data_IF_797442242814
#
_entry.id   IF_797442242814
#
_cell.length_a   1.000
_cell.length_b   1.000
_cell.length_c   1.000
_cell.angle_alpha   90.00
_cell.angle_beta   90.00
_cell.angle_gamma   90.00
#
_symmetry.space_group_name_H-M   'P 1'
#
loop_
_entity.id
_entity.type
_entity.pdbx_description
1 polymer ?
#
# COMPACT_ATOMS: atom_id res chain seq x y z
N UNK A 1 58.02 37.64 -16.35
CA UNK A 1 57.81 36.49 -15.98
C UNK A 1 57.21 36.16 -14.29
N UNK A 2 56.72 38.06 -14.04
CA UNK A 2 56.07 37.87 -12.65
C UNK A 2 54.14 37.73 -13.26
N UNK A 3 53.84 38.42 -13.98
CA UNK A 3 52.43 37.92 -14.34
C UNK A 3 51.90 36.79 -14.57
N UNK A 4 52.93 35.89 -15.39
CA UNK A 4 52.02 34.25 -15.91
C UNK A 4 51.87 34.03 -14.11
N UNK A 5 52.93 33.81 -13.08
CA UNK A 5 52.41 33.00 -11.93
C UNK A 5 51.15 33.96 -11.19
N UNK A 6 50.67 35.09 -11.38
CA UNK A 6 49.45 35.99 -10.57
C UNK A 6 48.73 35.23 -11.78
N UNK A 7 49.23 34.90 -12.59
CA UNK A 7 47.32 34.52 -13.67
C UNK A 7 47.02 32.88 -12.81
N UNK A 8 48.16 32.36 -12.64
CA UNK A 8 48.30 30.78 -12.39
C UNK A 8 47.51 30.64 -10.78
N UNK A 9 47.85 31.59 -10.42
CA UNK A 9 47.65 31.71 -8.88
C UNK A 9 45.68 31.81 -9.17
N UNK A 10 45.45 32.82 -9.98
CA UNK A 10 44.22 33.20 -9.74
C UNK A 10 43.36 32.25 -10.56
N UNK A 11 44.19 31.78 -11.43
CA UNK A 11 43.24 30.25 -11.97
C UNK A 11 42.84 29.27 -11.01
N UNK A 12 44.30 28.87 -9.87
CA UNK A 12 43.78 27.49 -9.53
C UNK A 12 42.58 28.11 -7.82
N UNK A 13 42.76 28.97 -7.78
CA UNK A 13 41.50 29.64 -6.89
C UNK A 13 40.06 29.65 -7.51
N UNK A 14 39.99 29.98 -8.80
CA UNK A 14 39.31 30.07 -9.31
C UNK A 14 38.38 28.45 -9.43
N UNK A 15 39.35 27.58 -9.72
CA UNK A 15 39.43 26.11 -9.51
C UNK A 15 38.78 25.76 -8.39
N UNK A 16 39.42 26.15 -7.33
CA UNK A 16 38.87 25.47 -5.69
C UNK A 16 37.69 26.29 -5.69
N UNK A 17 37.25 27.84 -5.91
CA UNK A 17 35.76 28.03 -6.48
C UNK A 17 35.07 27.38 -6.48
N UNK A 18 35.08 26.70 -8.02
CA UNK A 18 34.36 25.78 -8.66
C UNK A 18 34.11 24.35 -8.19
N UNK A 19 34.96 24.16 -7.48
CA UNK A 19 34.87 22.48 -6.89
C UNK A 19 34.25 22.80 -5.67
N UNK A 20 34.22 23.82 -4.81
CA UNK A 20 33.41 24.09 -3.57
C UNK A 20 32.19 24.14 -3.74
N UNK A 21 31.82 25.10 -4.61
CA UNK A 21 30.48 25.77 -5.88
C UNK A 21 29.88 24.21 -5.70
N UNK A 22 30.46 23.05 -6.72
CA UNK A 22 30.02 22.08 -6.94
C UNK A 22 29.71 21.37 -6.01
N UNK A 23 30.47 21.33 -5.15
CA UNK A 23 30.16 19.99 -3.55
C UNK A 23 29.04 20.51 -2.88
N UNK A 24 29.04 22.02 -3.05
CA UNK A 24 28.16 22.61 -2.29
C UNK A 24 26.26 22.44 -2.88
N UNK A 25 26.82 22.61 -4.12
CA UNK A 25 25.65 22.50 -5.11
C UNK A 25 25.37 20.48 -4.95
N UNK A 26 26.33 19.81 -4.75
CA UNK A 26 25.99 18.34 -4.81
C UNK A 26 25.85 18.05 -3.43
N UNK A 27 25.72 19.34 -1.75
CA UNK A 27 25.44 18.69 -0.73
C UNK A 27 23.85 19.43 -0.90
N UNK A 28 23.62 20.71 -1.72
CA UNK A 28 22.02 21.03 -1.63
C UNK A 28 21.03 20.38 -2.35
N UNK A 29 21.84 19.33 -3.06
CA UNK A 29 20.62 18.55 -4.03
C UNK A 29 20.51 17.49 -3.42
N UNK A 30 21.62 16.80 -2.54
CA UNK A 30 21.37 15.75 -1.52
C UNK A 30 20.66 16.09 -0.66
N UNK A 31 20.63 17.51 0.13
CA UNK A 31 19.49 17.91 1.23
C UNK A 31 18.37 18.11 0.67
N UNK A 32 17.94 18.37 -0.37
CA UNK A 32 16.91 17.96 -0.71
C UNK A 32 15.83 16.71 -1.14
N UNK A 33 16.57 15.57 -1.20
CA UNK A 33 16.21 14.26 -1.21
C UNK A 33 16.83 13.73 0.50
N UNK A 34 17.27 14.24 1.15
CA UNK A 34 17.25 13.69 2.72
C UNK A 34 16.70 14.84 4.09
N UNK A 35 15.71 14.60 4.05
CA UNK A 35 15.28 14.89 5.66
C UNK A 35 16.19 14.41 7.08
N UNK A 36 17.07 14.97 7.58
CA UNK A 36 17.58 14.57 8.74
C UNK A 36 16.32 13.88 9.48
N UNK A 37 15.76 12.86 10.62
CA UNK A 37 15.42 13.10 11.65
C UNK A 37 16.80 13.25 12.46
N UNK A 38 16.09 14.11 13.38
CA UNK A 38 16.81 14.44 14.57
C UNK A 38 15.76 13.87 15.52
N UNK A 39 16.23 12.92 16.25
CA UNK A 39 15.07 12.42 17.15
C UNK A 39 16.02 13.72 18.60
N UNK A 40 14.84 13.95 19.32
CA UNK A 40 15.01 14.62 20.45
C UNK A 40 15.07 13.44 21.87
N UNK A 41 15.47 12.75 21.89
CA UNK A 41 16.10 11.49 22.91
C UNK A 41 17.65 11.81 23.35
N UNK A 42 17.79 12.92 24.08
CA UNK A 42 19.11 12.95 25.08
C UNK A 42 19.25 14.24 25.77
N UNK A 43 18.07 14.42 26.60
CA UNK A 43 17.88 14.56 27.97
C UNK A 43 16.78 13.89 28.57
N UNK A 44 17.19 12.41 28.82
CA UNK A 44 17.15 12.20 30.56
C UNK A 44 17.64 10.43 30.75
N UNK A 45 18.96 10.62 30.81
CA UNK A 45 19.45 9.89 30.91
C UNK A 45 20.08 10.30 32.67
N UNK A 46 19.11 10.25 33.50
CA UNK A 46 19.89 10.29 34.98
C UNK A 46 19.08 8.59 35.88
N UNK A 47 19.74 7.77 35.86
CA UNK A 47 19.56 6.98 37.04
C UNK A 47 18.30 7.03 38.04
N UNK A 48 17.35 5.79 37.85
CA UNK A 48 16.90 5.03 39.47
C UNK A 48 16.40 3.90 38.67
N UNK A 49 16.80 2.69 40.04
CA UNK A 49 16.33 1.61 39.76
C UNK A 49 14.74 1.15 39.80
N UNK A 50 14.08 0.45 39.01
CA UNK A 50 12.58 0.01 38.88
C UNK A 50 12.57 -0.69 40.54
N UNK A 51 11.23 -0.41 41.74
CA UNK A 51 11.37 -2.13 42.40
C UNK A 51 9.79 -1.88 41.97
N UNK A 52 9.19 -2.85 42.28
CA UNK A 52 7.89 -3.28 41.97
C UNK A 52 7.53 -3.09 43.77
N UNK A 53 6.85 -2.70 43.60
CA UNK A 53 5.90 -2.58 45.18
C UNK A 53 5.42 -0.82 45.46
N UNK A 54 4.98 0.12 44.95
CA UNK A 54 4.18 1.18 44.68
C UNK A 54 3.28 1.29 43.63
N UNK A 55 2.44 0.17 43.14
CA UNK A 55 0.78 0.37 42.09
C UNK A 55 0.02 0.31 42.71
N UNK A 56 -0.21 0.09 44.49
CA UNK A 56 -1.90 0.04 44.96
C UNK A 56 -2.23 1.31 45.52
N UNK A 57 -1.64 2.39 45.15
CA UNK A 57 -1.57 3.93 45.95
C UNK A 57 -2.58 4.44 44.63
N UNK A 58 -2.54 4.53 43.51
CA UNK A 58 -2.80 5.38 42.51
C UNK A 58 -4.28 4.96 41.31
N UNK A 59 -5.23 4.27 41.99
CA UNK A 59 -6.47 4.17 41.64
C UNK A 59 -7.68 4.25 42.55
N UNK A 60 -7.37 5.65 43.37
CA UNK A 60 -7.94 6.22 44.29
C UNK A 60 -8.14 7.87 44.33
N UNK A 61 -7.73 8.78 42.98
CA UNK A 61 -7.83 9.68 43.09
C UNK A 61 -8.94 10.75 41.65
N UNK A 62 -9.27 9.70 40.86
CA UNK A 62 -10.75 9.86 39.55
C UNK A 62 -11.59 9.69 39.74
N UNK A 63 -12.21 9.96 40.91
CA UNK A 63 -13.80 9.48 41.20
C UNK A 63 -13.91 10.06 42.45
N UNK A 64 -14.09 11.87 42.10
CA UNK A 64 -14.93 12.66 42.61
C UNK A 64 -14.91 14.17 42.08
N UNK A 65 -15.60 14.40 40.75
CA UNK A 65 -16.65 15.32 40.21
C UNK A 65 -17.68 14.86 39.23
N UNK A 66 -18.55 14.73 40.18
CA UNK A 66 -20.38 14.55 38.68
C UNK A 66 -20.92 15.16 40.20
N UNK A 67 -21.33 16.19 39.86
CA UNK A 67 -22.38 16.93 40.35
C UNK A 67 -23.84 16.77 40.12
N UNK A 68 -24.39 16.47 41.25
CA UNK A 68 -25.74 16.38 41.39
C UNK A 68 -27.04 16.14 40.68
N UNK A 69 -28.08 15.13 40.23
CA UNK A 69 -29.19 14.79 39.65
C UNK A 69 -30.48 15.27 40.41
N UNK A 70 -31.33 16.01 40.70
CA UNK A 70 -32.65 16.37 40.75
C UNK A 70 -33.35 15.23 40.76
N UNK A 71 -33.83 14.55 41.51
CA UNK A 71 -34.85 13.75 41.59
C UNK A 71 -35.94 14.45 41.67
N UNK A 72 -37.01 13.99 40.78
CA UNK A 72 -38.36 14.06 41.04
C UNK A 72 -39.60 13.32 40.08
N UNK A 73 -40.01 12.76 40.50
CA UNK A 73 -41.11 11.98 40.42
C UNK A 73 -41.00 10.70 39.55
N UNK A 74 -41.51 9.31 40.70
CA UNK A 74 -42.33 8.36 40.17
C UNK A 74 -43.74 8.71 39.86
N UNK A 75 -44.05 7.73 38.74
CA UNK A 75 -45.72 7.43 38.68
C UNK A 75 -46.38 7.55 37.42
N UNK A 76 -46.82 6.27 37.33
CA UNK A 76 -48.01 5.36 36.59
C UNK A 76 -47.42 4.78 35.04
N UNK A 77 -47.55 3.30 35.59
CA UNK A 77 -48.08 2.69 34.70
C UNK A 77 -49.54 3.08 33.87
N UNK A 78 -50.14 3.17 32.58
CA UNK A 78 -50.61 2.70 31.97
C UNK A 78 -50.66 2.00 30.60
N UNK A 79 -51.53 1.23 30.27
CA UNK A 79 -51.33 0.34 29.16
C UNK A 79 -51.80 1.20 28.45
N UNK A 80 -51.52 1.63 27.01
CA UNK A 80 -52.26 1.53 25.01
C UNK A 80 -51.88 0.47 24.33
N UNK A 81 -53.01 0.01 23.91
CA UNK A 81 -52.64 -0.74 22.97
C UNK A 81 -52.24 0.31 21.51
N UNK A 82 -51.98 -0.62 20.46
CA UNK A 82 -52.41 -0.14 19.28
C UNK A 82 -51.40 0.62 18.83
N UNK A 83 -50.50 0.56 17.63
CA UNK A 83 -50.61 1.27 15.90
C UNK A 83 -49.42 0.92 15.41
N UNK A 84 -49.36 -0.50 14.24
CA UNK A 84 -48.14 -0.57 13.51
C UNK A 84 -48.56 0.17 12.34
N UNK A 85 -47.93 1.29 12.33
CA UNK A 85 -47.19 1.98 10.81
C UNK A 85 -45.89 2.84 11.05
N UNK A 86 -44.97 2.35 10.51
CA UNK A 86 -43.96 3.29 10.25
C UNK A 86 -42.03 3.06 10.67
N UNK A 87 -42.13 2.08 10.25
CA UNK A 87 -40.67 1.53 10.22
C UNK A 87 -40.04 0.93 8.77
N UNK A 88 -40.82 1.96 7.82
CA UNK A 88 -40.36 1.77 6.59
C UNK A 88 -39.66 3.39 6.05
N UNK A 89 -39.97 4.21 6.95
CA UNK A 89 -39.36 6.09 6.57
C UNK A 89 -37.90 5.65 7.32
N UNK A 90 -37.42 5.05 8.59
CA UNK A 90 -36.52 5.52 9.00
C UNK A 90 -35.15 4.68 8.81
N UNK A 91 -35.53 3.64 7.42
CA UNK A 91 -35.06 2.19 7.44
C UNK A 91 -34.47 3.49 5.93
N UNK A 92 -34.99 4.38 5.00
CA UNK A 92 -34.93 5.11 4.46
C UNK A 92 -34.32 6.45 4.36
N UNK A 93 -34.33 6.82 5.37
CA UNK A 93 -33.32 7.95 5.88
C UNK A 93 -31.98 7.97 6.51
N UNK A 94 -31.69 6.29 6.76
CA UNK A 94 -29.89 5.99 7.07
C UNK A 94 -29.19 6.13 5.59
N UNK A 95 -29.70 5.67 4.64
CA UNK A 95 -29.52 4.89 3.11
C UNK A 95 -29.16 6.45 2.38
N UNK A 96 -29.51 7.53 2.59
CA UNK A 96 -29.16 8.67 2.09
C UNK A 96 -27.75 9.72 2.82
N UNK A 97 -27.59 9.06 3.95
CA UNK A 97 -25.84 9.51 4.56
C UNK A 97 -24.90 8.95 4.54
N UNK A 98 -24.74 7.67 3.92
CA UNK A 98 -23.95 7.12 3.87
C UNK A 98 -22.54 7.36 2.84
N UNK A 99 -21.59 8.40 3.44
CA UNK A 99 -20.46 8.42 2.63
C UNK A 99 -19.56 7.70 2.17
N UNK A 100 -19.20 6.67 1.20
CA UNK A 100 -18.50 5.75 0.71
C UNK A 100 -17.86 6.82 -0.84
N UNK A 101 -16.61 6.23 -1.20
CA UNK A 101 -15.52 6.46 -1.91
C UNK A 101 -16.13 6.29 -3.12
N UNK A 102 -16.12 7.75 -4.10
CA UNK A 102 -16.73 8.42 -5.25
C UNK A 102 -16.01 7.53 -6.29
N UNK A 103 -16.69 6.73 -7.24
CA UNK A 103 -15.78 6.51 -8.09
C UNK A 103 -15.22 7.03 -9.34
N UNK A 104 -15.75 8.74 -9.21
CA UNK A 104 -15.90 9.45 -10.28
C UNK A 104 -14.56 10.26 -9.78
N UNK A 105 -13.92 10.31 -8.62
CA UNK A 105 -12.84 10.91 -7.63
C UNK A 105 -12.02 11.35 -9.04
N UNK A 106 -11.28 12.81 -8.82
CA UNK A 106 -10.48 13.07 -9.60
C UNK A 106 -9.11 14.17 -8.68
N UNK A 107 -8.50 14.47 -9.59
CA UNK A 107 -7.54 15.28 -8.88
C UNK A 107 -7.82 16.51 -8.26
N UNK A 108 -9.24 17.21 -9.09
CA UNK A 108 -9.93 18.28 -8.90
C UNK A 108 -10.21 18.12 -6.87
N UNK A 109 -10.38 16.62 -6.62
CA UNK A 109 -11.51 16.43 -5.48
C UNK A 109 -9.89 16.28 -4.41
N UNK A 110 -8.73 16.15 -4.79
CA UNK A 110 -7.32 16.03 -3.99
C UNK A 110 -7.24 17.46 -3.30
N UNK A 111 -6.77 17.42 -2.05
CA UNK A 111 -6.49 18.66 -1.68
C UNK A 111 -5.06 19.58 -1.77
N UNK A 112 -5.07 20.53 -2.02
CA UNK A 112 -4.04 21.29 -2.69
C UNK A 112 -2.43 20.83 -2.93
N UNK A 113 -1.93 20.29 -1.41
CA UNK A 113 -0.97 20.03 -1.01
C UNK A 113 -1.00 18.89 -1.97
N UNK A 114 -1.64 17.31 -2.37
CA UNK A 114 -1.61 16.45 -3.20
C UNK A 114 -1.69 16.40 -4.51
N UNK A 115 -2.60 17.62 -4.64
CA UNK A 115 -2.87 18.01 -6.56
C UNK A 115 -1.26 18.63 -6.91
N UNK A 116 -0.47 19.18 -6.15
CA UNK A 116 0.95 20.32 -6.36
C UNK A 116 1.85 19.01 -6.25
N UNK A 117 1.60 17.83 -5.39
CA UNK A 117 2.16 16.41 -5.51
C UNK A 117 2.04 15.82 -6.66
N UNK A 118 1.15 15.58 -6.77
CA UNK A 118 1.05 14.66 -8.59
C UNK A 118 1.47 15.80 -9.92
N UNK A 119 1.08 17.15 -9.29
CA UNK A 119 1.89 17.95 -10.89
C UNK A 119 3.55 17.81 -11.02
N UNK A 120 3.56 17.62 -9.80
CA UNK A 120 5.56 17.19 -9.82
C UNK A 120 5.63 16.02 -10.34
N UNK A 121 4.82 15.31 -10.14
CA UNK A 121 5.07 13.63 -10.42
C UNK A 121 5.25 13.44 -12.11
N UNK A 122 4.21 14.26 -12.23
CA UNK A 122 3.35 14.54 -13.74
C UNK A 122 5.44 14.69 -14.29
N UNK A 123 5.65 16.13 -13.94
CA UNK A 123 6.59 16.69 -14.44
C UNK A 123 7.98 15.77 -14.48
N UNK A 124 7.98 15.38 -13.39
CA UNK A 124 9.68 14.31 -13.15
C UNK A 124 9.74 13.06 -14.65
N UNK A 125 8.16 12.52 -14.79
CA UNK A 125 8.23 11.33 -15.35
C UNK A 125 9.48 10.48 -15.63
N UNK A 126 10.17 10.00 -13.80
CA UNK A 126 10.95 9.31 -13.50
C UNK A 126 10.80 7.92 -14.46
N UNK A 127 10.18 7.16 -15.18
CA UNK A 127 10.36 5.95 -15.55
C UNK A 127 10.13 6.13 -17.05
N UNK A 128 10.04 7.35 -17.84
CA UNK A 128 10.30 7.83 -19.18
C UNK A 128 8.57 7.18 -19.60
N UNK A 129 7.32 7.35 -18.87
CA UNK A 129 5.99 7.22 -19.48
C UNK A 129 5.86 7.76 -20.73
N UNK A 130 5.34 6.75 -22.05
CA UNK A 130 4.86 7.62 -22.88
C UNK A 130 3.49 6.96 -23.37
N UNK A 131 2.38 7.30 -23.24
CA UNK A 131 1.49 6.64 -23.02
C UNK A 131 0.88 7.26 -24.12
N UNK A 132 0.34 6.42 -24.70
CA UNK A 132 0.42 6.17 -27.20
C UNK A 132 -1.87 5.68 -26.61
N UNK A 133 -1.92 4.97 -25.89
CA UNK A 133 -3.39 4.72 -25.62
C UNK A 133 -4.37 5.30 -26.19
N UNK A 134 -5.75 5.10 -26.40
CA UNK A 134 -6.58 6.12 -26.43
C UNK A 134 -7.25 6.11 -24.85
N UNK A 135 -7.51 7.25 -24.52
CA UNK A 135 -8.36 7.76 -23.06
C UNK A 135 -9.55 7.64 -23.39
N UNK A 136 -10.46 6.54 -22.25
CA UNK A 136 -11.72 6.17 -22.83
C UNK A 136 -12.63 7.53 -22.59
N UNK A 137 -13.29 8.16 -23.61
CA UNK A 137 -14.34 9.26 -23.09
C UNK A 137 -15.34 8.67 -22.26
N UNK A 138 -15.96 7.70 -22.44
CA UNK A 138 -16.86 7.18 -21.98
C UNK A 138 -16.19 5.83 -20.98
N UNK A 139 -16.90 5.49 -19.64
CA UNK A 139 -16.38 4.73 -18.47
C UNK A 139 -16.82 3.50 -19.33
N UNK A 140 -15.84 2.44 -19.10
CA UNK A 140 -16.06 1.13 -19.38
C UNK A 140 -17.12 0.61 -18.42
N UNK A 141 -18.47 -0.54 -18.36
CA UNK A 141 -18.84 -0.97 -17.44
C UNK A 141 -18.47 -2.05 -16.41
N UNK A 142 -18.76 -2.48 -15.76
CA UNK A 142 -17.97 -3.49 -14.70
C UNK A 142 -17.48 -4.54 -15.86
N UNK A 143 -18.09 -5.29 -16.35
CA UNK A 143 -17.64 -6.33 -16.83
C UNK A 143 -16.85 -6.27 -17.78
N UNK A 144 -16.68 -5.54 -18.80
CA UNK A 144 -15.84 -4.96 -19.86
C UNK A 144 -14.69 -4.34 -19.32
N UNK A 145 -14.68 -3.91 -18.15
CA UNK A 145 -13.90 -3.66 -17.41
C UNK A 145 -12.79 -4.86 -16.82
N UNK A 146 -13.17 -5.68 -16.15
CA UNK A 146 -12.85 -7.05 -15.65
C UNK A 146 -12.12 -7.90 -16.32
N UNK A 147 -13.30 -7.90 -18.09
CA UNK A 147 -12.21 -8.53 -19.39
C UNK A 147 -11.42 -8.03 -20.00
N UNK A 148 -11.30 -6.66 -19.69
CA UNK A 148 -9.99 -6.13 -19.64
C UNK A 148 -8.61 -6.72 -19.18
N UNK A 149 -9.28 -5.92 -17.62
CA UNK A 149 -7.99 -6.82 -16.67
C UNK A 149 -7.61 -7.63 -16.69
N UNK A 150 -8.57 -8.98 -17.32
CA UNK A 150 -8.04 -10.45 -17.61
C UNK A 150 -7.18 -10.69 -18.46
N UNK A 151 -7.49 -10.09 -19.63
CA UNK A 151 -7.10 -10.24 -21.21
C UNK A 151 -5.54 -9.65 -21.40
N UNK A 152 -5.39 -8.80 -20.27
CA UNK A 152 -4.24 -7.71 -21.32
C UNK A 152 -3.12 -7.26 -20.43
N UNK A 153 -3.80 -8.11 -18.57
CA UNK A 153 -2.97 -8.10 -17.53
C UNK A 153 -2.47 -9.27 -17.53
N UNK A 154 -0.89 -9.29 -17.69
CA UNK A 154 -0.56 -10.66 -17.32
C UNK A 154 0.37 -10.95 -16.51
N UNK A 155 -0.62 -11.97 -14.87
CA UNK A 155 0.57 -12.42 -13.80
C UNK A 155 1.26 -12.86 -13.85
N UNK A 156 2.54 -12.83 -14.08
CA UNK A 156 3.42 -13.90 -14.14
C UNK A 156 4.76 -13.05 -13.42
N UNK A 157 5.57 -14.35 -12.67
CA UNK A 157 6.73 -14.01 -12.07
C UNK A 157 7.85 -14.29 -13.03
N UNK A 158 9.08 -13.85 -12.64
CA UNK A 158 10.07 -14.09 -13.55
C UNK A 158 10.32 -15.86 -13.22
N UNK A 159 10.70 -16.51 -14.30
CA UNK A 159 11.21 -17.89 -14.53
C UNK A 159 12.58 -18.09 -14.64
N UNK A 160 13.60 -18.93 -15.30
CA UNK A 160 14.55 -19.44 -15.42
C UNK A 160 14.41 -19.14 -17.09
N UNK A 161 13.34 -19.17 -17.38
CA UNK A 161 13.57 -18.73 -18.80
C UNK A 161 13.59 -17.65 -19.60
N UNK A 162 13.55 -16.81 -18.77
CA UNK A 162 13.66 -15.06 -18.72
C UNK A 162 15.10 -14.54 -18.86
N UNK A 163 15.59 -13.96 -19.90
CA UNK A 163 16.89 -13.63 -19.45
C UNK A 163 17.02 -12.75 -18.78
N UNK A 164 17.89 -11.97 -18.01
CA UNK A 164 19.25 -12.60 -17.80
C UNK A 164 18.79 -13.99 -16.84
N UNK A 165 18.19 -14.32 -15.84
CA UNK A 165 17.86 -15.51 -14.76
C UNK A 165 18.19 -16.79 -15.51
N UNK A 166 18.31 -17.41 -16.67
CA UNK A 166 18.41 -18.46 -17.02
C UNK A 166 20.05 -19.02 -17.06
N UNK A 167 20.85 -18.39 -16.57
CA UNK A 167 21.99 -18.67 -15.95
C UNK A 167 22.19 -19.60 -14.46
N UNK A 168 23.03 -20.58 -15.04
CA UNK A 168 23.09 -21.60 -13.69
C UNK A 168 23.34 -20.93 -12.15
N UNK A 169 23.77 -19.63 -12.12
CA UNK A 169 23.59 -18.80 -10.93
C UNK A 169 22.24 -18.64 -10.48
N UNK A 170 21.36 -18.04 -11.30
CA UNK A 170 19.69 -17.94 -11.12
C UNK A 170 19.00 -19.20 -10.91
N UNK A 171 19.44 -20.45 -11.53
CA UNK A 171 18.58 -21.41 -11.16
C UNK A 171 18.21 -21.72 -10.26
N UNK A 172 19.36 -21.83 -9.05
CA UNK A 172 19.30 -22.31 -7.99
C UNK A 172 18.41 -21.62 -6.79
N UNK A 173 18.04 -20.11 -7.21
CA UNK A 173 17.39 -19.04 -6.50
C UNK A 173 16.32 -18.96 -6.76
N UNK A 174 15.72 -19.46 -7.97
CA UNK A 174 14.12 -19.10 -8.17
C UNK A 174 13.33 -20.21 -7.79
N UNK A 175 12.20 -20.16 -7.22
CA UNK A 175 11.20 -21.57 -7.15
C UNK A 175 11.28 -22.07 -8.99
N UNK A 176 11.08 -23.48 -8.58
CA UNK A 176 11.10 -24.28 -9.54
C UNK A 176 9.20 -24.53 -10.15
N UNK A 177 8.42 -24.01 -9.18
CA UNK A 177 7.04 -23.98 -9.46
C UNK A 177 6.53 -23.23 -9.50
N UNK A 178 5.91 -22.73 -10.52
CA UNK A 178 4.96 -21.33 -10.48
C UNK A 178 4.00 -21.13 -9.33
N UNK A 179 3.94 -19.91 -9.08
CA UNK A 179 2.97 -19.24 -8.36
C UNK A 179 1.65 -20.10 -7.97
N UNK A 180 0.82 -20.41 -9.26
CA UNK A 180 -0.28 -21.09 -9.40
C UNK A 180 -0.38 -22.64 -9.10
N UNK A 181 0.78 -23.05 -9.42
CA UNK A 181 1.09 -24.31 -8.66
C UNK A 181 1.31 -24.54 -7.40
N UNK A 182 2.43 -24.11 -6.95
CA UNK A 182 2.58 -23.68 -5.76
C UNK A 182 0.83 -23.60 -4.39
N UNK A 183 0.12 -22.27 -5.30
CA UNK A 183 -1.11 -22.28 -4.32
C UNK A 183 -2.00 -22.99 -4.66
N UNK A 184 -2.10 -23.48 -5.60
CA UNK A 184 -2.90 -23.95 -5.68
C UNK A 184 -4.29 -23.61 -6.58
N UNK A 185 -5.57 -24.00 -6.39
CA UNK A 185 -6.68 -23.59 -6.22
C UNK A 185 -7.54 -23.05 -4.93
N UNK A 186 -7.39 -21.73 -4.94
CA UNK A 186 -8.44 -21.04 -3.74
C UNK A 186 -10.04 -20.67 -4.19
N UNK A 187 -10.81 -20.81 -3.49
CA UNK A 187 -11.92 -20.17 -2.77
C UNK A 187 -11.84 -18.78 -3.02
N UNK A 188 -12.49 -18.21 -1.63
CA UNK A 188 -11.89 -17.05 -0.49
C UNK A 188 -10.85 -16.44 -0.15
N UNK A 189 -10.64 -15.60 -0.92
CA UNK A 189 -9.62 -14.50 -0.25
C UNK A 189 -9.12 -13.35 0.06
N UNK A 190 -8.66 -12.84 1.04
CA UNK A 190 -8.34 -11.40 1.62
C UNK A 190 -7.22 -10.93 1.43
N UNK A 191 -7.53 -9.85 0.80
CA UNK A 191 -5.96 -8.48 0.84
C UNK A 191 -6.52 -7.47 1.95
N UNK A 192 -5.48 -7.84 2.62
CA UNK A 192 -5.74 -6.46 3.56
C UNK A 192 -4.47 -5.56 4.14
N UNK A 193 -4.90 -4.30 3.11
CA UNK A 193 -4.21 -3.14 3.20
C UNK A 193 -3.35 -2.61 4.03
N UNK A 194 -2.48 -2.01 5.06
CA UNK A 194 -1.87 -1.52 5.41
C UNK A 194 -2.17 -0.21 6.06
N UNK A 195 -3.52 -0.10 6.02
CA UNK A 195 -4.00 1.49 6.29
C UNK A 195 -4.40 1.82 8.12
N UNK A 196 -4.37 2.85 8.60
CA UNK A 196 -4.45 3.67 9.62
C UNK A 196 -6.30 3.01 10.20
N UNK A 197 -6.94 2.95 9.21
CA UNK A 197 -8.39 2.40 9.03
C UNK A 197 -8.37 1.50 9.92
N UNK A 198 -7.79 0.33 10.07
CA UNK A 198 -8.17 -0.80 9.95
C UNK A 198 -7.92 -0.82 11.42
N UNK A 199 -7.67 -0.22 12.81
CA UNK A 199 -7.49 -0.08 13.70
C UNK A 199 -8.52 0.22 14.39
N UNK A 200 -8.76 -0.77 15.67
CA UNK A 200 -9.91 -0.56 15.99
C UNK A 200 -11.55 -1.45 15.66
N UNK A 201 -11.05 -2.07 14.03
CA UNK A 201 -11.83 -2.45 12.51
C UNK A 201 -12.42 -3.70 13.46
N UNK A 202 -11.94 -4.32 14.40
CA UNK A 202 -12.29 -6.04 14.65
C UNK A 202 -12.65 -6.96 13.98
N UNK A 203 -11.75 -6.94 12.32
CA UNK A 203 -12.00 -7.64 11.34
C UNK A 203 -11.09 -8.48 11.30
N UNK A 204 -10.17 -9.14 12.13
CA UNK A 204 -9.54 -10.02 12.39
C UNK A 204 -10.10 -11.71 11.63
N UNK A 205 -11.51 -11.94 12.85
CA UNK A 205 -11.84 -12.65 12.60
C UNK A 205 -12.34 -13.33 11.19
N UNK A 206 -13.28 -12.07 10.33
CA UNK A 206 -13.20 -12.18 9.52
C UNK A 206 -12.41 -12.56 8.82
N UNK A 207 -11.29 -11.78 8.51
CA UNK A 207 -9.79 -12.21 7.44
C UNK A 207 -9.66 -13.17 7.59
N UNK A 208 -9.37 -14.13 8.95
CA UNK A 208 -9.20 -15.42 9.03
C UNK A 208 -9.88 -16.97 8.57
N UNK A 209 -11.16 -16.02 8.13
CA UNK A 209 -12.35 -17.06 7.77
C UNK A 209 -12.17 -17.07 6.69
N UNK A 210 -11.16 -16.67 5.51
CA UNK A 210 -10.67 -16.67 4.08
C UNK A 210 -9.47 -17.43 3.88
N UNK A 211 -9.83 -18.46 2.80
CA UNK A 211 -8.98 -19.89 2.42
C UNK A 211 -7.13 -19.37 2.06
N UNK A 212 -6.96 -17.88 1.82
CA UNK A 212 -5.60 -16.83 1.93
C UNK A 212 -6.12 -15.52 2.15
N UNK A 213 -4.67 -15.35 2.58
CA UNK A 213 -4.37 -13.71 3.10
C UNK A 213 -3.25 -13.37 2.38
N UNK A 214 -3.46 -12.22 1.78
CA UNK A 214 -2.44 -11.50 1.52
C UNK A 214 -1.78 -9.83 2.12
N UNK A 215 -0.81 -10.18 2.27
CA UNK A 215 -0.28 -8.46 3.01
C UNK A 215 0.67 -7.80 2.89
N UNK A 216 1.24 -6.90 2.71
CA UNK A 216 2.41 -5.95 2.22
C UNK A 216 3.21 -5.68 3.01
N UNK A 217 4.67 -5.49 1.95
CA UNK A 217 5.56 -4.85 3.05
C UNK A 217 5.93 -5.20 4.88
N UNK A 218 6.36 -4.99 5.66
CA UNK A 218 6.40 -4.75 6.84
C UNK A 218 5.34 -4.72 7.64
N UNK A 219 3.95 -4.97 6.94
CA UNK A 219 2.77 -5.18 8.07
C UNK A 219 2.84 -6.44 9.22
N UNK A 220 2.83 -5.86 10.08
CA UNK A 220 2.97 -6.54 11.31
C UNK A 220 1.36 -7.13 11.79
N UNK A 221 1.61 -8.74 12.01
CA UNK A 221 0.20 -8.80 12.84
C UNK A 221 0.45 -9.04 13.90
N UNK A 222 1.70 -9.10 15.01
CA UNK A 222 1.77 -9.32 16.81
C UNK A 222 1.23 -7.56 17.28
N UNK A 223 0.26 -7.93 17.75
CA UNK A 223 -0.28 -6.96 18.09
C UNK A 223 -1.52 -6.43 17.80
N UNK A 224 -1.98 -6.67 16.82
CA UNK A 224 -3.20 -6.07 15.78
C UNK A 224 -3.86 -7.24 15.45
N UNK A 225 -3.87 -8.54 16.03
CA UNK A 225 -4.91 -9.45 15.49
C UNK A 225 -6.06 -9.62 15.49
N UNK A 226 -6.69 -8.81 16.67
CA UNK A 226 -8.11 -8.37 16.78
C UNK A 226 -8.27 -7.85 15.13
N UNK A 227 -7.82 -7.12 15.49
CA UNK A 227 -8.20 -5.75 13.89
C UNK A 227 -7.43 -6.79 12.70
N UNK A 228 -6.74 -6.83 12.35
CA UNK A 228 -6.09 -7.62 11.16
C UNK A 228 -6.06 -9.36 10.61
N UNK A 229 -6.64 -10.07 12.05
CA UNK A 229 -6.18 -11.56 11.53
C UNK A 229 -4.79 -12.27 12.18
N UNK A 230 -4.82 -13.19 12.02
CA UNK A 230 -3.67 -14.08 12.04
C UNK A 230 -2.95 -14.71 11.30
N UNK A 231 -3.62 -14.64 9.75
CA UNK A 231 -3.23 -15.60 8.65
C UNK A 231 -2.54 -14.87 7.68
N UNK A 232 -1.38 -15.31 7.45
CA UNK A 232 -0.53 -14.86 5.85
C UNK A 232 -0.04 -15.63 5.22
N UNK A 233 -1.00 -15.98 4.10
CA UNK A 233 -0.40 -16.91 3.04
C UNK A 233 0.60 -16.53 1.98
N UNK A 234 0.37 -15.23 1.43
CA UNK A 234 1.00 -14.20 0.66
C UNK A 234 1.54 -12.83 1.08
N UNK A 235 2.84 -12.67 1.12
CA UNK A 235 3.67 -11.35 1.45
C UNK A 235 3.89 -10.72 0.28
N UNK A 236 3.23 -9.43 -0.60
CA UNK A 236 4.04 -8.85 -1.28
C UNK A 236 5.11 -8.07 -0.92
N UNK A 237 5.88 -7.56 -1.43
CA UNK A 237 6.91 -6.45 -1.12
C UNK A 237 7.78 -5.82 -1.94
N UNK A 238 8.15 -4.33 -1.80
CA UNK A 238 7.93 -3.94 -2.85
C UNK A 238 10.25 -4.09 -2.65
N UNK A 239 10.79 -3.61 -3.66
CA UNK A 239 12.22 -3.78 -3.73
C UNK A 239 12.96 -2.79 -2.99
N UNK A 240 12.72 -1.80 -2.98
CA UNK A 240 13.18 -0.83 -1.53
C UNK A 240 12.94 -1.39 -0.16
N UNK A 241 11.61 -1.99 0.18
CA UNK A 241 12.09 -2.90 1.83
C UNK A 241 13.42 -3.98 1.92
N UNK A 242 13.41 -4.71 0.39
CA UNK A 242 14.44 -5.62 0.58
C UNK A 242 15.38 -4.99 0.46
N UNK A 243 15.92 -4.37 -0.19
CA UNK A 243 17.28 -3.64 -0.22
C UNK A 243 17.45 -2.30 0.85
N UNK A 244 16.81 -1.62 1.60
CA UNK A 244 16.79 -0.33 2.55
C UNK A 244 17.29 -0.95 3.86
N UNK A 245 16.00 -1.84 3.77
CA UNK A 245 15.62 -2.61 5.18
C UNK A 245 16.51 -3.82 5.30
N UNK A 246 17.27 -3.95 4.60
CA UNK A 246 17.87 -5.79 4.29
C UNK A 246 17.91 -6.25 5.66
N UNK A 247 18.92 -5.60 6.36
CA UNK A 247 19.09 -6.32 7.72
C UNK A 247 17.61 -6.75 8.63
N UNK A 248 16.92 -5.93 8.03
CA UNK A 248 15.19 -6.40 9.02
C UNK A 248 14.61 -7.75 8.56
N UNK A 249 14.80 -7.03 7.18
CA UNK A 249 13.96 -8.58 6.07
C UNK A 249 14.64 -9.50 6.37
N UNK A 250 16.24 -9.06 6.17
CA UNK A 250 16.63 -11.09 6.56
C UNK A 250 16.67 -11.55 7.74
N UNK A 251 16.22 -11.16 8.96
CA UNK A 251 16.09 -11.40 10.71
C UNK A 251 14.81 -11.86 11.06
N UNK A 252 13.71 -10.34 10.68
CA UNK A 252 12.69 -10.43 11.06
C UNK A 252 11.61 -12.04 10.80
N UNK A 253 11.13 -12.50 11.39
CA UNK A 253 10.50 -13.77 11.86
C UNK A 253 9.10 -13.43 10.73
N UNK A 254 8.58 -12.66 10.49
CA UNK A 254 7.62 -12.00 9.87
C UNK A 254 7.58 -12.50 8.36
N UNK A 255 9.04 -12.33 8.03
CA UNK A 255 8.75 -12.39 6.24
C UNK A 255 9.04 -14.36 6.34
N UNK A 256 9.10 -14.93 6.74
CA UNK A 256 9.51 -16.21 7.31
C UNK A 256 8.17 -16.79 7.40
N UNK A 257 6.94 -16.67 6.72
CA UNK A 257 6.09 -16.76 6.53
C UNK A 257 5.06 -16.80 5.44
N UNK A 258 4.67 -17.93 4.67
CA UNK A 258 3.98 -17.83 3.55
C UNK A 258 4.84 -17.66 2.45
N UNK A 259 4.27 -17.33 1.51
CA UNK A 259 4.83 -16.87 -0.24
C UNK A 259 5.63 -15.56 0.37
N UNK A 260 6.57 -15.14 -0.50
CA UNK A 260 6.98 -13.65 -0.77
C UNK A 260 6.76 -13.67 -1.97
N UNK A 261 6.59 -12.51 -2.63
CA UNK A 261 6.77 -11.67 -3.86
C UNK A 261 7.30 -10.44 -4.10
N UNK A 262 8.36 -10.21 -4.46
CA UNK A 262 8.97 -8.96 -4.83
C UNK A 262 8.77 -8.54 -6.29
N UNK A 263 8.59 -7.02 -5.92
CA UNK A 263 8.32 -6.30 -7.03
C UNK A 263 9.52 -5.08 -7.03
N UNK A 264 9.83 -4.13 -8.38
CA UNK A 264 10.52 -3.58 -8.87
C UNK A 264 9.98 -2.76 -9.41
N UNK A 265 9.75 -1.19 -9.35
CA UNK A 265 9.59 -0.16 -10.49
C UNK A 265 10.76 -0.49 -11.51
N UNK A 266 10.38 -0.86 -13.04
CA UNK A 266 11.22 -0.80 -14.23
C UNK A 266 10.91 0.37 -14.62
N UNK A 267 11.77 0.41 -15.75
CA UNK A 267 11.55 1.60 -16.49
C UNK A 267 10.00 1.11 -17.87
N UNK A 268 9.05 1.91 -18.04
CA UNK A 268 7.84 1.82 -18.97
C UNK A 268 8.08 1.46 -20.05
N UNK A 269 7.74 0.27 -20.40
CA UNK A 269 7.94 -1.25 -21.24
C UNK A 269 9.33 -1.66 -21.52
N UNK A 270 9.98 -1.14 -20.68
CA UNK A 270 11.43 -1.87 -21.01
C UNK A 270 11.31 -3.10 -20.86
N UNK A 271 12.57 -3.99 -21.59
CA UNK A 271 12.30 -5.83 -21.35
C UNK A 271 13.03 -5.95 -19.99
N UNK A 272 13.21 -7.30 -19.75
CA UNK A 272 13.35 -7.93 -18.70
C UNK A 272 15.06 -7.66 -18.30
N UNK A 273 16.03 -8.02 -19.42
CA UNK A 273 17.28 -8.03 -19.32
C UNK A 273 17.50 -6.13 -19.44
N UNK A 274 16.72 -5.15 -19.88
CA UNK A 274 16.67 -3.54 -19.20
C UNK A 274 16.93 -3.45 -18.03
N UNK A 275 15.47 -3.96 -17.78
CA UNK A 275 15.07 -3.64 -15.96
C UNK A 275 16.43 -4.69 -15.13
N UNK A 276 16.76 -5.69 -15.85
CA UNK A 276 17.83 -6.26 -14.91
C UNK A 276 19.15 -5.39 -14.86
N UNK A 277 19.11 -4.77 -15.56
CA UNK A 277 20.86 -3.63 -15.71
C UNK A 277 20.55 -2.44 -14.74
N UNK A 278 19.39 -2.26 -14.53
CA UNK A 278 19.25 -1.27 -14.00
C UNK A 278 17.61 -0.97 -12.85
N UNK A 279 17.59 -2.12 -12.41
CA UNK A 279 16.57 -1.66 -11.62
C UNK A 279 16.08 -0.56 -10.82
N UNK A 280 15.21 0.07 -10.23
CA UNK A 280 15.26 1.01 -9.11
C UNK A 280 15.51 0.76 -7.73
N UNK A 281 15.63 -0.20 -7.46
CA UNK A 281 16.43 -0.80 -6.02
C UNK A 281 17.14 -2.13 -6.62
N UNK A 282 18.27 -2.50 -6.31
CA UNK A 282 19.22 -3.28 -6.55
C UNK A 282 18.70 -4.55 -5.59
N UNK A 283 17.94 -5.23 -5.81
CA UNK A 283 17.59 -6.38 -5.07
C UNK A 283 18.12 -7.51 -4.92
N UNK A 284 18.69 -7.80 -5.94
CA UNK A 284 19.02 -9.04 -6.21
C UNK A 284 20.38 -9.79 -5.30
N UNK A 285 20.92 -9.05 -4.69
CA UNK A 285 22.10 -10.10 -3.95
C UNK A 285 21.22 -9.99 -2.23
N UNK A 286 20.32 -9.34 -1.91
CA UNK A 286 19.37 -9.85 -0.59
C UNK A 286 18.33 -10.46 -0.95
N UNK A 287 18.17 -10.53 -2.21
CA UNK A 287 17.07 -11.85 -2.94
C UNK A 287 17.56 -13.24 -2.48
N UNK A 288 19.09 -13.02 -3.22
CA UNK A 288 20.06 -14.71 -3.07
C UNK A 288 20.41 -14.92 -1.88
N UNK A 289 20.37 -14.06 -0.71
CA UNK A 289 20.69 -14.12 0.62
C UNK A 289 19.59 -14.89 1.39
N UNK A 290 18.46 -13.86 1.34
CA UNK A 290 17.10 -14.73 1.70
C UNK A 290 16.89 -15.67 1.21
N UNK A 291 17.18 -16.24 -0.11
CA UNK A 291 16.82 -17.52 -0.65
C UNK A 291 18.13 -18.75 -0.32
N UNK A 292 18.78 -18.52 0.14
CA UNK A 292 20.08 -19.11 1.07
C UNK A 292 19.99 -19.51 2.35
N UNK A 293 19.38 -18.64 2.93
CA UNK A 293 18.77 -19.13 4.22
C UNK A 293 17.62 -20.06 4.23
N UNK A 294 16.79 -19.49 3.63
CA UNK A 294 15.23 -19.97 3.37
C UNK A 294 15.11 -21.11 2.13
N UNK A 295 15.72 -22.02 2.29
CA UNK A 295 15.17 -22.25 0.63
C UNK A 295 14.54 -23.31 0.50
N UNK A 296 13.48 -23.35 1.70
CA UNK A 296 12.18 -24.40 1.02
C UNK A 296 10.84 -22.90 1.09
N UNK A 297 11.21 -22.03 1.41
CA UNK A 297 10.29 -20.90 1.14
C UNK A 297 9.98 -20.56 0.01
N UNK A 298 8.80 -20.66 -0.25
CA UNK A 298 8.27 -19.89 -2.06
C UNK A 298 8.92 -18.39 -2.17
N UNK A 299 9.62 -17.70 -2.70
CA UNK A 299 9.96 -16.65 -3.19
C UNK A 299 9.80 -16.15 -5.06
N UNK A 300 9.22 -16.03 -4.60
CA UNK A 300 8.80 -15.10 -6.44
C UNK A 300 9.17 -13.83 -6.97
N UNK A 301 10.06 -13.39 -7.90
CA UNK A 301 10.54 -12.10 -8.11
C UNK A 301 8.55 -11.63 -9.95
N UNK A 302 8.32 -10.38 -9.41
CA UNK A 302 6.93 -9.92 -9.84
C UNK A 302 7.87 -10.10 -11.43
N UNK A 303 7.19 -10.67 -12.40
CA UNK A 303 7.53 -9.77 -13.87
C UNK A 303 7.15 -8.11 -14.29
N UNK A 304 8.56 -7.25 -14.20
CA UNK A 304 7.95 -5.90 -14.74
C UNK A 304 6.93 -5.33 -15.42
N UNK A 305 6.93 -6.65 -16.12
CA UNK A 305 5.96 -6.15 -17.24
C UNK A 305 4.30 -5.56 -16.82
N UNK A 306 4.18 -6.63 -15.82
CA UNK A 306 2.98 -6.67 -15.13
C UNK A 306 2.18 -5.35 -14.47
N UNK A 307 3.11 -4.32 -14.03
CA UNK A 307 2.79 -3.24 -13.46
C UNK A 307 2.57 -2.10 -14.67
N UNK A 308 3.30 -1.99 -15.70
CA UNK A 308 3.01 -1.21 -16.74
C UNK A 308 1.83 -1.65 -17.65
N UNK A 309 1.48 -2.81 -17.90
CA UNK A 309 0.15 -3.46 -18.40
C UNK A 309 -1.19 -2.91 -17.56
N UNK A 310 -0.98 -3.01 -15.73
CA UNK A 310 -1.99 -2.39 -15.30
C UNK A 310 -2.07 -1.41 -15.23
N UNK A 311 -1.25 -0.21 -15.24
CA UNK A 311 -1.08 0.87 -15.57
C UNK A 311 -1.44 1.34 -16.56
N UNK A 312 -1.88 1.16 -17.79
CA UNK A 312 -2.20 1.22 -19.13
C UNK A 312 -3.58 1.24 -18.71
N UNK A 313 -4.02 0.41 -17.88
CA UNK A 313 -5.69 0.37 -18.16
C UNK A 313 -6.10 1.31 -17.11
N UNK A 314 -5.33 1.59 -16.19
CA UNK A 314 -5.48 2.82 -14.79
C UNK A 314 -5.55 3.79 -16.31
N UNK A 315 -4.29 4.05 -16.94
CA UNK A 315 -4.62 5.38 -17.77
C UNK A 315 -5.76 5.28 -18.68
N UNK A 316 -6.12 4.57 -19.45
CA UNK A 316 -7.49 4.10 -20.06
C UNK A 316 -8.56 4.30 -19.96
N UNK A 317 -8.88 3.75 -18.66
CA UNK A 317 -9.89 4.47 -17.83
C UNK A 317 -10.11 5.40 -16.82
N UNK A 318 -9.31 6.65 -16.67
CA UNK A 318 -9.53 8.32 -16.49
C UNK A 318 -9.35 8.63 -16.99
N UNK A 319 -10.28 9.83 -16.76
CA UNK A 319 -10.40 11.11 -17.57
C UNK A 319 -9.06 12.07 -17.47
N UNK A 320 -8.15 11.88 -17.03
CA UNK A 320 -6.85 12.60 -16.83
C UNK A 320 -5.62 11.52 -16.59
N UNK A 321 -4.72 12.67 -17.12
CA UNK A 321 -3.05 11.94 -16.98
C UNK A 321 -2.89 11.38 -15.37
N UNK A 322 -2.58 10.63 -15.35
CA UNK A 322 -2.59 9.89 -13.96
C UNK A 322 -0.88 10.03 -13.64
N UNK A 323 -0.49 9.80 -12.40
CA UNK A 323 1.11 9.91 -12.00
C UNK A 323 1.64 8.64 -12.72
N UNK A 324 2.95 9.31 -13.38
CA UNK A 324 3.40 8.56 -14.27
C UNK A 324 4.60 7.22 -13.56
N UNK A 325 3.99 6.76 -12.70
CA UNK A 325 4.11 5.99 -11.72
C UNK A 325 3.65 4.26 -11.01
N UNK A 326 4.08 3.95 -11.07
CA UNK A 326 3.55 2.24 -11.12
C UNK A 326 2.44 2.43 -10.51
N UNK A 327 1.28 1.26 -10.22
CA UNK A 327 0.33 1.27 -9.38
C UNK A 327 0.86 0.53 -7.60
N UNK A 328 -0.19 1.22 -6.66
CA UNK A 328 0.17 0.58 -5.92
C UNK A 328 0.60 -0.78 -5.54
N UNK A 329 1.84 -1.04 -4.53
CA UNK A 329 1.41 -2.47 -3.89
C UNK A 329 0.14 -3.35 -3.73
N UNK A 330 -0.85 -2.39 -3.17
CA UNK A 330 -2.36 -2.71 -2.79
C UNK A 330 -3.30 -3.31 -4.29
N UNK A 331 -2.75 -2.39 -5.49
CA UNK A 331 -3.54 -2.79 -7.02
C UNK A 331 -3.04 -3.84 -7.50
N UNK A 332 -1.40 -3.82 -7.24
CA UNK A 332 -0.43 -5.23 -7.51
C UNK A 332 -1.99 -6.59 -6.75
N UNK A 333 -1.37 -6.39 -5.57
CA UNK A 333 -1.63 -7.61 -4.82
C UNK A 333 -3.34 -8.03 -5.26
N UNK A 334 -4.08 -6.97 -5.21
CA UNK A 334 -5.56 -6.88 -6.09
C UNK A 334 -5.75 -8.47 -7.01
N UNK A 335 -4.76 -7.39 -8.26
CA UNK A 335 -4.66 -8.30 -9.22
C UNK A 335 -4.51 -9.66 -9.01
N UNK A 336 -2.67 -9.67 -8.28
CA UNK A 336 -2.77 -11.37 -8.47
C UNK A 336 -3.43 -12.01 -8.05
N UNK A 337 -4.54 -11.39 -6.36
CA UNK A 337 -5.33 -12.52 -5.97
C UNK A 337 -6.54 -12.10 -7.04
N UNK A 338 -7.09 -11.80 -7.64
CA UNK A 338 -7.77 -11.86 -8.78
C UNK A 338 -7.65 -13.85 -9.38
N UNK A 339 -6.54 -13.32 -10.10
CA UNK A 339 -5.59 -14.08 -10.27
C UNK A 339 -5.97 -15.82 -10.14
N UNK A 340 -5.46 -15.44 -8.33
CA UNK A 340 -5.44 -16.77 -7.96
C UNK A 340 -6.84 -17.65 -7.01
N UNK A 341 -7.77 -16.75 -6.71
CA UNK A 341 -9.13 -17.15 -6.46
C UNK A 341 -10.07 -16.80 -6.91
N UNK A 342 -11.23 -17.66 -6.02
CA UNK A 342 -12.86 -17.00 -7.02
C UNK A 342 -13.08 -16.18 -6.46
N UNK A 343 -12.85 -15.56 -5.60
CA UNK A 343 -13.10 -14.35 -5.05
C UNK A 343 -12.14 -12.97 -3.87
N UNK A 344 -12.35 -12.05 -4.30
CA UNK A 344 -11.05 -11.36 -3.75
C UNK A 344 -12.27 -10.50 -2.83
N UNK A 345 -12.21 -10.47 -1.15
CA UNK A 345 -12.38 -9.59 -0.59
C UNK A 345 -11.10 -8.74 0.13
N UNK A 346 -11.18 -7.34 -0.27
CA UNK A 346 -10.29 -6.31 0.01
C UNK A 346 -10.62 -5.11 1.29
N UNK A 347 -9.49 -5.44 2.21
CA UNK A 347 -10.17 -4.46 3.35
C UNK A 347 -9.45 -2.96 3.53
N UNK A 348 -10.00 -1.80 3.54
CA UNK A 348 -9.76 -0.91 4.06
C UNK A 348 -8.78 -0.51 2.92
N UNK A 349 -8.62 -0.76 1.54
CA UNK A 349 -8.42 -0.33 0.23
C UNK A 349 -9.03 0.98 0.12
N UNK A 350 -10.47 0.81 -0.26
CA UNK A 350 -11.55 1.32 -0.05
C UNK A 350 -11.81 1.85 1.42
N UNK A 351 -11.79 2.99 1.90
CA UNK A 351 -11.73 3.57 3.40
C UNK A 351 -13.15 2.87 3.80
N UNK A 352 -13.37 2.93 5.00
CA UNK A 352 -14.31 2.41 5.48
C UNK A 352 -15.16 4.19 6.48
N UNK A 353 -15.79 4.20 7.36
CA UNK A 353 -16.09 5.15 8.19
C UNK A 353 -14.72 5.69 9.20
N UNK A 354 -13.84 4.52 8.87
CA UNK A 354 -12.80 4.80 10.35
C UNK A 354 -11.46 5.15 9.26
N UNK A 355 -11.72 6.20 8.06
CA UNK A 355 -11.13 6.65 7.38
C UNK A 355 -9.91 7.77 8.09
N UNK A 356 -9.31 7.93 8.04
CA UNK A 356 -8.00 8.66 8.89
C UNK A 356 -6.67 8.90 8.42
N UNK A 357 -6.06 9.85 8.70
CA UNK A 357 -4.47 10.23 7.91
C UNK A 357 -3.75 9.68 8.91
N UNK A 358 -3.88 8.67 10.17
CA UNK A 358 -3.04 7.44 9.84
C UNK A 358 -2.27 6.63 8.99
N UNK A 359 -1.04 6.84 8.41
CA UNK A 359 -1.09 6.42 7.30
C UNK A 359 -1.10 4.85 7.04
N UNK A 360 -0.62 4.11 8.41
CA UNK A 360 -0.36 2.76 8.74
C UNK A 360 -0.72 2.81 9.92
N UNK A 361 -1.86 1.03 10.12
CA UNK A 361 -2.08 0.67 11.51
C UNK A 361 -0.96 0.34 12.48
N UNK A 362 -0.46 0.07 12.05
CA UNK A 362 1.43 -0.18 13.30
C UNK A 362 2.30 1.11 13.48
N UNK A 363 1.56 2.59 12.72
CA UNK A 363 2.77 3.77 13.06
C UNK A 363 1.88 4.66 13.30
N UNK A 364 2.27 5.68 14.00
CA UNK A 364 2.14 6.95 14.44
C UNK A 364 1.73 8.39 13.63
N UNK A 365 2.76 8.17 12.39
CA UNK A 365 2.63 9.19 11.72
C UNK A 365 1.08 9.56 10.91
N UNK A 366 1.18 10.59 10.62
CA UNK A 366 -0.52 11.14 9.76
C UNK A 366 0.37 11.36 8.50
N UNK A 367 0.02 11.03 7.52
CA UNK A 367 -0.30 11.47 5.93
C UNK A 367 -1.26 10.85 5.27
N UNK A 368 -2.24 11.69 4.71
CA UNK A 368 -3.28 11.63 4.01
C UNK A 368 -2.60 11.53 2.43
N UNK A 369 -2.04 10.87 1.88
CA UNK A 369 -0.94 10.46 0.25
C UNK A 369 -1.58 9.13 0.65
N UNK A 370 -1.14 8.24 1.65
CA UNK A 370 -0.80 7.22 1.86
C UNK A 370 -2.36 6.30 1.64
N UNK A 371 -3.35 7.27 1.80
CA UNK A 371 -4.46 6.89 1.82
C UNK A 371 -5.29 7.31 0.46
N UNK A 372 -5.31 8.65 -0.27
CA UNK A 372 -5.39 9.76 -0.98
C UNK A 372 -4.73 9.31 -2.57
N UNK A 373 -3.32 9.03 -2.44
CA UNK A 373 -2.42 8.23 -3.41
C UNK A 373 -1.22 10.11 -3.76
N UNK A 374 0.18 9.77 -3.79
CA UNK A 374 1.16 11.18 -4.30
C UNK A 374 1.77 9.92 -5.15
N UNK A 375 2.84 9.51 -4.73
CA UNK A 375 3.74 8.58 -5.65
C UNK A 375 2.96 7.68 -6.97
N UNK A 376 1.93 6.53 -5.98
CA UNK A 376 1.28 6.49 -6.91
C UNK A 376 -0.46 7.01 -7.17
N UNK A 377 -0.51 6.06 -8.39
CA UNK A 377 -1.79 6.50 -9.06
C UNK A 377 -3.03 6.07 -7.79
N UNK A 378 -2.87 6.42 -6.91
CA UNK A 378 -4.05 5.63 -5.81
C UNK A 378 -5.03 5.91 -5.68
N UNK A 379 -5.38 7.23 -6.16
CA UNK A 379 -6.79 7.88 -6.48
C UNK A 379 -7.62 7.04 -7.15
N UNK A 380 -6.94 6.80 -8.51
CA UNK A 380 -7.95 6.00 -9.46
C UNK A 380 -7.72 4.75 -9.38
N UNK A 381 -6.58 3.99 -8.54
CA UNK A 381 -6.93 2.63 -8.38
C UNK A 381 -8.21 2.40 -7.92
N UNK A 382 -8.12 3.43 -6.58
CA UNK A 382 -9.85 2.75 -5.74
C UNK A 382 -11.03 3.39 -6.63
N UNK A 383 -10.60 3.93 -7.64
CA UNK A 383 -11.58 4.56 -8.64
C UNK A 383 -12.28 3.50 -9.51
N UNK A 384 -11.27 2.50 -10.28
CA UNK A 384 -10.86 1.42 -10.29
C UNK A 384 -11.72 0.10 -9.24
N UNK A 385 -11.49 -0.27 -8.66
CA UNK A 385 -11.86 -1.20 -7.51
C UNK A 385 -13.64 -0.58 -6.88
N UNK A 386 -13.58 0.48 -7.08
CA UNK A 386 -15.17 0.99 -6.57
C UNK A 386 -15.99 0.74 -7.51
N UNK A 387 -15.19 0.45 -9.13
CA UNK A 387 -16.34 0.42 -10.50
C UNK A 387 -16.61 -1.08 -10.50
N UNK A 388 -15.33 -1.93 -10.15
CA UNK A 388 -15.71 -3.54 -10.00
C UNK A 388 -15.98 -4.08 -8.69
N UNK A 389 -16.39 -3.16 -7.91
CA UNK A 389 -17.12 -3.88 -6.50
C UNK A 389 -18.18 -4.31 -6.72
N UNK A 390 -18.65 -5.72 -6.26
CA UNK A 390 -19.92 -6.25 -6.05
C UNK A 390 -20.45 -6.14 -4.82
N UNK A 391 -19.87 -6.15 -3.80
CA UNK A 391 -20.25 -5.89 -2.59
C UNK A 391 -21.31 -4.44 -2.17
N UNK A 392 -21.92 -4.36 -1.30
CA UNK A 392 -22.46 -2.98 -1.13
C UNK A 392 -21.81 -1.64 -0.39
N UNK A 393 -22.46 -0.62 -0.51
CA UNK A 393 -22.33 1.08 -0.21
C UNK A 393 -22.44 0.36 1.66
N UNK A 394 -22.88 -0.19 2.15
CA UNK A 394 -22.42 -0.31 3.22
C UNK A 394 -21.97 -1.45 4.40
N UNK A 395 -21.08 -2.14 3.00
CA UNK A 395 -19.88 -2.77 3.58
C UNK A 395 -18.86 -2.73 3.48
N UNK A 396 -18.96 -1.48 2.41
CA UNK A 396 -17.72 -0.45 2.34
C UNK A 396 -17.65 0.65 3.55
N UNK A 397 -18.79 1.09 3.90
CA UNK A 397 -19.06 2.19 5.29
C UNK A 397 -18.49 1.56 6.57
N UNK A 398 -18.90 0.86 6.62
CA UNK A 398 -18.83 -0.55 8.16
C UNK A 398 -17.17 -1.13 7.92
N UNK A 399 -17.33 -1.69 6.86
CA UNK A 399 -16.56 -3.22 7.31
C UNK A 399 -14.80 -2.43 6.37
N UNK A 400 -15.14 -1.51 5.23
CA UNK A 400 -14.24 -1.09 4.52
C UNK A 400 -13.48 -2.01 3.36
N UNK A 401 -15.07 -2.56 3.19
CA UNK A 401 -15.17 -4.03 2.51
C UNK A 401 -15.32 -3.80 0.96
N UNK A 402 -14.55 -4.34 -0.09
CA UNK A 402 -14.75 -4.44 -1.34
C UNK A 402 -14.57 -5.60 -1.57
N UNK A 403 -15.73 -6.58 -2.51
CA UNK A 403 -15.58 -7.94 -3.30
C UNK A 403 -15.63 -7.94 -4.40
N UNK A 404 -14.69 -8.27 -5.18
CA UNK A 404 -14.17 -8.35 -6.40
C UNK A 404 -14.73 -10.07 -6.82
N UNK A 405 -14.76 -10.20 -8.14
CA UNK A 405 -14.94 -11.38 -8.60
C UNK A 405 -13.34 -12.18 -8.65
N UNK A 406 -12.87 -13.28 -8.94
CA UNK A 406 -11.55 -14.09 -9.65
C UNK A 406 -12.05 -13.62 -11.11
N UNK A 407 -10.81 -13.69 -11.65
CA UNK A 407 -10.95 -13.98 -13.39
C UNK A 407 -11.54 -15.01 -13.73
N UNK A 408 -11.09 -16.26 -13.00
CA UNK A 408 -11.84 -17.25 -13.25
C UNK A 408 -13.18 -17.50 -13.53
N UNK A 409 -14.28 -16.46 -12.71
CA UNK A 409 -15.51 -16.00 -12.95
C UNK A 409 -15.76 -15.07 -13.79
N UNK A 410 -15.03 -14.49 -14.66
CA UNK A 410 -15.15 -13.45 -15.58
C UNK A 410 -15.73 -13.90 -17.00
N UNK A 411 -16.70 -13.41 -17.37
CA UNK A 411 -17.25 -13.97 -18.41
C UNK A 411 -16.97 -12.83 -19.68
N UNK A 412 -16.14 -13.33 -20.96
CA UNK A 412 -15.54 -12.36 -21.85
C UNK A 412 -16.15 -13.60 -22.92
#
# INVERSE_FOLDING_TARGET
MVHMNVLKKLMCVLVVILVALTICLWRETRRSYYVPFKTEIDDLQTSEKWNPRKSQGLFREAAGELGEIPKTWLGNHNKVKGSISGTAEKSKKVTDSMKVWDKDSSSRNLIPRLQKVRKNYLSMNKYNVTYKGDMNAAKLSPEKLLCQLRDRVNVTMIQGSDGPFGTSEWQRYLPGKSLSETVGHLGRCAVVSSAGSLRSSHLGREIDSHDAVLRFNGAPIRGFQEDVGQKTTIRLVNSQLVTVEEQQFLVEALYNTGILIVWDPAPYHAEIHEWYKKPDYNFFESYKLYRSTHPEQPFYILNPKMQWQLWDILQENSLEQIQPNPPSSGMLGIVIMMTLCDEVDVYEFLPSKRQTDICHYYQKFHDRACTMGAYHPLLFEKNLVKRINQGTDEDIYIHGKATLPGFRNVHC
#
